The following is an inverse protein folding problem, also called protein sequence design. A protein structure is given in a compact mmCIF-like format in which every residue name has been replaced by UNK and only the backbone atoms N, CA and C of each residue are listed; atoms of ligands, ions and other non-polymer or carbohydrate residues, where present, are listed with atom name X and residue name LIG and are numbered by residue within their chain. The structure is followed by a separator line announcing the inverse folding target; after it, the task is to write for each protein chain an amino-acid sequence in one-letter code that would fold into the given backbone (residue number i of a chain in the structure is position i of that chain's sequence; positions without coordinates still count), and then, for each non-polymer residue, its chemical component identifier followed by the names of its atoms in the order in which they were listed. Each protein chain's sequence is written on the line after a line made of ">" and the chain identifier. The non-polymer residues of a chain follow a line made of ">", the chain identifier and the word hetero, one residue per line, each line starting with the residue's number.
data_IF_424276806268
#
_entry.id   IF_424276806268
#
_cell.length_a   1.000
_cell.length_b   1.000
_cell.length_c   1.000
_cell.angle_alpha   90.00
_cell.angle_beta   90.00
_cell.angle_gamma   90.00
#
_symmetry.space_group_name_H-M   'P 1'
#
loop_
_entity.id
_entity.type
_entity.pdbx_description
1 polymer ?
#
# COMPACT_ATOMS: atom_id res chain seq x y z
N UNK A 1 29.64 4.57 44.01
CA UNK A 1 29.90 4.55 42.46
C UNK A 1 28.49 5.22 42.02
N UNK A 2 28.32 6.10 41.35
CA UNK A 2 27.04 6.34 40.59
C UNK A 2 27.19 6.05 39.76
N UNK A 3 26.18 4.83 38.69
CA UNK A 3 26.32 4.86 37.51
C UNK A 3 25.55 6.21 37.06
N UNK A 4 25.88 5.65 35.19
CA UNK A 4 25.71 6.96 34.86
C UNK A 4 24.01 6.35 34.19
N UNK A 5 22.84 7.42 34.49
CA UNK A 5 21.68 7.34 34.08
C UNK A 5 21.66 6.71 32.60
N UNK A 6 21.03 5.69 32.00
CA UNK A 6 21.13 5.28 30.28
C UNK A 6 19.77 6.42 29.31
N UNK A 7 20.71 7.70 29.48
CA UNK A 7 19.54 8.75 28.39
C UNK A 7 18.87 8.08 27.54
N UNK A 8 17.40 8.41 27.43
CA UNK A 8 16.62 7.73 26.47
C UNK A 8 16.74 7.72 25.45
N UNK A 9 16.86 6.66 24.94
CA UNK A 9 16.96 6.14 23.45
C UNK A 9 15.05 6.51 22.93
N UNK A 10 15.73 7.47 22.07
CA UNK A 10 14.10 8.18 21.32
C UNK A 10 13.90 6.74 20.80
N UNK A 11 12.56 6.09 21.01
CA UNK A 11 11.89 4.78 20.42
C UNK A 11 11.96 5.42 18.76
N UNK A 12 12.58 5.15 18.14
CA UNK A 12 12.31 5.53 16.68
C UNK A 12 11.15 4.67 16.32
N UNK A 13 9.83 5.67 15.45
CA UNK A 13 8.65 5.54 15.02
C UNK A 13 8.38 3.70 14.53
N UNK A 14 9.52 3.41 13.55
CA UNK A 14 9.19 1.92 13.00
C UNK A 14 9.75 0.75 14.20
N UNK A 15 10.01 1.26 15.51
CA UNK A 15 9.79 0.05 16.46
C UNK A 15 8.68 0.03 16.84
N UNK A 16 7.65 0.36 16.28
CA UNK A 16 6.52 0.58 16.86
C UNK A 16 5.37 -0.87 16.08
N UNK A 17 6.14 -1.61 17.10
CA UNK A 17 4.86 -3.00 17.15
C UNK A 17 5.58 -4.26 16.27
N UNK A 18 4.99 -5.40 17.08
CA UNK A 18 5.49 -6.72 16.19
C UNK A 18 4.11 -6.91 15.05
N UNK A 19 3.63 -5.99 14.62
CA UNK A 19 2.68 -5.94 13.44
C UNK A 19 3.42 -5.27 12.13
N UNK A 20 3.24 -6.32 11.28
CA UNK A 20 3.91 -6.21 9.93
C UNK A 20 2.87 -4.91 9.59
N UNK A 21 3.64 -4.12 8.08
CA UNK A 21 2.72 -3.20 7.37
C UNK A 21 1.64 -4.36 6.45
N UNK A 22 0.62 -3.64 6.50
CA UNK A 22 -0.37 -4.40 5.69
C UNK A 22 -0.41 -3.77 4.14
N UNK A 23 -0.05 -4.60 3.05
CA UNK A 23 -0.46 -3.92 1.95
C UNK A 23 -1.51 -4.45 1.21
N UNK A 24 -2.33 -3.32 0.61
CA UNK A 24 -3.30 -3.79 -0.27
C UNK A 24 -2.66 -3.38 -1.66
N UNK A 25 -3.09 -4.54 -2.64
CA UNK A 25 -2.60 -4.20 -4.05
C UNK A 25 -4.06 -4.13 -4.67
N UNK A 26 -4.01 -2.98 -5.28
CA UNK A 26 -5.26 -2.59 -6.61
C UNK A 26 -4.30 -2.79 -8.17
N UNK A 27 -5.04 -3.87 -8.39
CA UNK A 27 -5.05 -4.29 -10.12
C UNK A 27 -3.85 -5.99 -9.92
N UNK A 28 -3.96 -6.99 -9.81
CA UNK A 28 -3.51 -8.02 -9.99
C UNK A 28 -2.62 -8.87 -10.67
N UNK A 29 -2.26 -8.05 -11.94
CA UNK A 29 -1.64 -8.20 -13.47
C UNK A 29 -0.36 -8.36 -13.34
N UNK A 30 0.18 -8.16 -13.85
CA UNK A 30 1.70 -8.65 -14.21
C UNK A 30 2.71 -7.86 -13.03
N UNK A 31 2.09 -6.17 -12.94
CA UNK A 31 3.16 -5.69 -11.84
C UNK A 31 2.75 -6.12 -10.42
N UNK A 32 1.40 -5.88 -10.25
CA UNK A 32 0.89 -6.13 -9.18
C UNK A 32 1.10 -7.51 -9.11
N UNK A 33 1.42 -8.68 -9.29
CA UNK A 33 1.57 -10.32 -8.86
C UNK A 33 2.90 -10.20 -8.65
N UNK A 34 3.41 -9.84 -9.95
CA UNK A 34 4.90 -10.72 -10.60
C UNK A 34 5.90 -10.02 -9.70
N UNK A 35 5.88 -8.53 -9.93
CA UNK A 35 6.76 -7.16 -9.00
C UNK A 35 6.33 -7.23 -7.93
N UNK A 36 5.29 -6.28 -7.63
CA UNK A 36 5.21 -5.80 -6.40
C UNK A 36 4.93 -6.91 -4.95
N UNK A 37 3.86 -8.40 -5.22
CA UNK A 37 3.75 -9.18 -4.20
C UNK A 37 5.16 -10.12 -4.17
N UNK A 38 5.57 -9.67 -5.16
CA UNK A 38 7.05 -10.80 -5.09
C UNK A 38 8.02 -10.48 -3.90
N UNK A 39 8.33 -8.88 -4.23
CA UNK A 39 9.21 -8.12 -3.65
C UNK A 39 8.65 -7.48 -1.84
N UNK A 40 7.39 -7.58 -2.13
CA UNK A 40 6.82 -7.69 -0.85
C UNK A 40 6.97 -8.68 0.63
N UNK A 41 6.69 -9.76 -0.38
CA UNK A 41 7.32 -10.87 -0.20
C UNK A 41 8.57 -11.03 1.03
N UNK A 42 9.62 -10.24 0.11
CA UNK A 42 10.97 -10.75 0.44
C UNK A 42 11.39 -9.57 1.54
N UNK A 43 10.07 -8.99 2.24
CA UNK A 43 10.19 -7.48 3.40
C UNK A 43 9.95 -8.23 4.10
N UNK A 44 10.54 -8.85 5.67
CA UNK A 44 9.90 -9.29 6.78
C UNK A 44 8.73 -8.83 7.78
N UNK A 45 9.12 -7.51 7.26
CA UNK A 45 8.13 -6.00 8.08
C UNK A 45 6.68 -5.70 7.54
N UNK A 46 6.95 -6.67 5.99
CA UNK A 46 5.45 -5.99 5.06
C UNK A 46 4.52 -7.46 5.09
N UNK A 47 3.10 -7.21 4.34
CA UNK A 47 2.40 -8.56 4.12
C UNK A 47 1.70 -8.04 2.92
N UNK A 48 1.60 -8.46 2.28
CA UNK A 48 0.07 -8.95 1.13
C UNK A 48 -1.20 -9.22 2.40
N UNK A 49 -2.20 -7.74 2.42
CA UNK A 49 -3.79 -8.44 3.32
C UNK A 49 -4.50 -8.23 2.54
N UNK A 50 -4.62 -7.42 1.48
CA UNK A 50 -5.79 -7.16 0.72
C UNK A 50 -5.62 -6.84 -0.72
N UNK A 51 -6.46 -7.39 -1.27
CA UNK A 51 -6.21 -7.66 -2.79
C UNK A 51 -7.53 -7.09 -3.84
N UNK A 52 -7.43 -6.03 -4.51
CA UNK A 52 -8.66 -5.70 -5.28
C UNK A 52 -7.95 -6.04 -7.03
N UNK A 53 -8.98 -7.21 -8.30
CA UNK A 53 -8.97 -7.07 -8.97
C UNK A 53 -10.06 -7.82 -9.55
N UNK A 54 -10.52 -7.40 -11.32
CA UNK A 54 -11.97 -7.51 -11.88
C UNK A 54 -11.82 -8.79 -12.39
N UNK A 55 -10.62 -9.25 -12.72
CA UNK A 55 -10.69 -10.40 -13.42
C UNK A 55 -10.44 -12.05 -12.28
N UNK A 56 -11.50 -12.74 -12.67
CA UNK A 56 -11.47 -14.20 -11.87
C UNK A 56 -10.05 -14.92 -11.96
N UNK A 57 -9.43 -14.82 -12.76
CA UNK A 57 -8.39 -16.01 -12.81
C UNK A 57 -7.28 -15.47 -11.81
N UNK A 58 -7.05 -13.81 -12.26
CA UNK A 58 -6.03 -13.31 -11.36
C UNK A 58 -6.83 -13.11 -9.70
N UNK A 59 -7.92 -13.36 -9.64
CA UNK A 59 -8.57 -13.34 -8.15
C UNK A 59 -8.25 -14.62 -7.33
N UNK A 60 -8.68 -15.89 -8.88
CA UNK A 60 -8.43 -17.50 -8.11
C UNK A 60 -6.37 -16.86 -7.93
N UNK A 61 -5.76 -16.74 -8.77
CA UNK A 61 -4.30 -16.38 -8.29
C UNK A 61 -3.64 -15.61 -7.11
N UNK A 62 -4.62 -14.49 -6.92
CA UNK A 62 -4.49 -13.74 -5.22
C UNK A 62 -4.44 -14.92 -4.31
N UNK A 63 -5.61 -15.08 -4.46
CA UNK A 63 -6.18 -16.17 -3.32
C UNK A 63 -5.21 -17.58 -2.56
N UNK A 64 -4.30 -18.36 -3.92
CA UNK A 64 -3.50 -19.28 -4.23
C UNK A 64 -2.42 -18.48 -3.56
N UNK A 65 -1.97 -16.91 -3.85
CA UNK A 65 -0.42 -16.75 -3.91
C UNK A 65 -0.56 -15.79 -2.26
N UNK A 66 -1.77 -15.43 -1.74
CA UNK A 66 -1.91 -15.13 -0.51
C UNK A 66 -3.23 -15.62 0.51
N UNK A 67 -3.42 -16.74 0.63
CA UNK A 67 -4.46 -17.49 1.25
C UNK A 67 -4.98 -16.47 2.32
N UNK A 68 -4.77 -15.76 3.04
CA UNK A 68 -5.16 -15.13 4.20
C UNK A 68 -5.40 -13.39 4.24
N UNK A 69 -4.89 -13.07 2.65
CA UNK A 69 -5.21 -11.92 2.53
C UNK A 69 -7.14 -11.92 1.63
N UNK A 70 -7.89 -10.86 1.89
CA UNK A 70 -8.68 -10.43 1.61
C UNK A 70 -9.33 -10.04 0.38
N UNK A 71 -9.92 -10.57 -0.49
CA UNK A 71 -10.55 -10.47 -1.55
C UNK A 71 -11.84 -8.98 -1.62
N UNK A 72 -11.06 -8.11 -1.86
CA UNK A 72 -12.01 -7.21 -2.18
C UNK A 72 -13.08 -6.92 -3.51
N UNK A 73 -14.23 -6.67 -3.34
CA UNK A 73 -15.02 -6.28 -4.56
C UNK A 73 -14.22 -4.83 -5.54
N UNK A 74 -14.32 -3.81 -4.42
CA UNK A 74 -13.42 -2.41 -5.06
C UNK A 74 -12.33 -1.80 -4.38
N UNK A 75 -11.63 -0.63 -4.76
CA UNK A 75 -10.68 -0.26 -4.36
C UNK A 75 -11.32 0.35 -3.17
N UNK A 76 -12.60 0.98 -3.04
CA UNK A 76 -13.01 1.70 -2.41
C UNK A 76 -13.01 0.82 -0.72
N UNK A 77 -13.35 -0.25 -0.94
CA UNK A 77 -13.75 -1.41 -0.25
C UNK A 77 -12.11 -2.17 0.55
N UNK A 78 -10.94 -2.06 -0.35
CA UNK A 78 -9.67 -1.96 0.21
C UNK A 78 -9.40 -0.72 0.98
N UNK A 79 -9.56 1.00 0.29
CA UNK A 79 -9.22 2.03 1.38
C UNK A 79 -9.88 1.62 2.50
N UNK A 80 -11.41 1.17 2.90
CA UNK A 80 -11.61 1.20 3.86
C UNK A 80 -11.06 0.24 4.98
N UNK A 81 -10.56 -0.65 4.02
CA UNK A 81 -10.08 -2.08 5.47
C UNK A 81 -9.00 -1.23 6.16
N UNK A 82 -9.70 -1.57 7.90
CA UNK A 82 -7.85 -0.93 8.32
C UNK A 82 -7.08 -2.05 8.86
N UNK A 83 -7.23 -3.14 8.24
CA UNK A 83 -5.69 -4.33 7.99
C UNK A 83 -4.79 -3.13 7.29
N UNK A 84 -5.09 -2.61 6.14
CA UNK A 84 -4.01 -2.04 5.06
C UNK A 84 -3.67 -0.77 5.93
N UNK A 85 -2.10 -0.44 5.40
CA UNK A 85 -1.29 0.92 5.85
C UNK A 85 -1.23 1.22 4.76
N UNK A 86 -0.30 0.13 3.64
CA UNK A 86 -0.08 1.13 2.30
C UNK A 86 -1.00 0.03 0.91
N UNK A 87 -0.92 1.16 0.55
CA UNK A 87 -2.11 0.52 -1.16
C UNK A 87 -0.92 0.71 -1.97
N UNK A 88 -0.40 -0.69 -2.66
CA UNK A 88 -0.12 -0.37 -4.25
C UNK A 88 -0.97 0.05 -5.48
N UNK A 89 -0.70 0.81 -6.38
CA UNK A 89 -1.86 1.02 -7.30
C UNK A 89 -1.07 0.58 -8.72
N UNK A 90 -1.60 -0.75 -8.78
CA UNK A 90 -0.89 -1.22 -10.16
C UNK A 90 -1.77 -2.10 -11.36
N UNK A 91 -2.96 -0.61 -11.37
CA UNK A 91 -3.97 -0.84 -12.50
C UNK A 91 -3.19 0.28 -13.93
N UNK A 92 -4.39 0.54 -15.30
CA UNK A 92 -4.17 1.41 -15.82
C UNK A 92 -3.68 2.34 -15.57
N UNK A 93 -3.00 3.11 -16.33
CA UNK A 93 -2.16 4.85 -15.87
C UNK A 93 -3.68 5.70 -15.71
N UNK A 94 -4.58 5.60 -16.54
CA UNK A 94 -5.69 6.41 -16.35
C UNK A 94 -6.10 6.11 -15.47
N UNK A 95 -6.01 5.51 -14.47
CA UNK A 95 -6.80 5.37 -13.22
C UNK A 95 -6.08 5.59 -11.89
N UNK A 96 -4.50 5.62 -12.22
CA UNK A 96 -3.64 6.26 -10.84
C UNK A 96 -4.21 7.65 -10.20
N UNK A 97 -4.19 8.81 -10.62
CA UNK A 97 -4.84 10.08 -9.89
C UNK A 97 -6.20 9.48 -8.85
N UNK A 98 -7.25 9.34 -9.83
CA UNK A 98 -8.47 9.01 -9.22
C UNK A 98 -7.87 7.82 -7.75
N UNK A 99 -7.77 6.80 -8.06
CA UNK A 99 -6.96 5.94 -7.15
C UNK A 99 -6.12 6.22 -5.85
N UNK A 100 -4.86 7.24 -6.53
CA UNK A 100 -4.39 8.00 -5.69
C UNK A 100 -5.26 8.93 -4.48
N UNK A 101 -5.88 9.65 -5.39
CA UNK A 101 -6.85 10.49 -4.43
C UNK A 101 -7.35 9.95 -3.41
N UNK A 102 -8.49 8.89 -4.00
CA UNK A 102 -9.19 7.90 -2.83
C UNK A 102 -8.34 7.32 -1.83
N UNK A 103 -7.19 6.89 -2.36
CA UNK A 103 -6.30 5.82 -0.98
C UNK A 103 -5.76 7.07 -0.28
N UNK A 104 -5.21 8.37 -0.64
CA UNK A 104 -4.80 9.22 0.65
C UNK A 104 -6.01 9.60 1.47
N UNK A 105 -7.03 10.04 1.08
CA UNK A 105 -8.44 11.12 1.74
C UNK A 105 -8.76 9.73 2.40
N UNK A 106 -8.29 8.54 2.53
CA UNK A 106 -8.92 7.32 3.32
C UNK A 106 -7.60 6.47 4.20
N UNK A 107 -6.62 7.83 4.27
CA UNK A 107 -5.26 7.94 5.05
C UNK A 107 -4.61 6.95 5.13
N UNK A 108 -4.52 6.39 3.40
CA UNK A 108 -3.44 5.12 3.36
C UNK A 108 -2.45 6.06 2.72
N UNK A 109 -1.22 4.97 2.82
CA UNK A 109 0.09 5.59 2.13
C UNK A 109 -0.33 5.16 1.00
N UNK A 110 0.60 5.61 -0.50
CA UNK A 110 0.56 5.23 -1.61
C UNK A 110 1.78 4.61 -2.15
N UNK A 111 2.17 3.45 -2.67
CA UNK A 111 3.17 3.01 -4.00
C UNK A 111 2.40 3.17 -5.19
N UNK A 112 2.17 4.15 -6.10
CA UNK A 112 1.62 4.16 -7.67
C UNK A 112 2.98 3.46 -8.57
N UNK A 113 2.23 2.67 -9.47
CA UNK A 113 3.43 2.14 -10.44
C UNK A 113 3.73 3.22 -11.40
N UNK A 114 4.44 2.94 -12.46
CA UNK A 114 5.25 3.71 -13.74
C UNK A 114 4.30 3.71 -14.90
N UNK A 115 3.62 4.20 -15.45
CA UNK A 115 3.78 5.78 -14.80
C UNK A 115 3.56 6.25 -13.99
N UNK A 116 3.72 7.31 -13.27
CA UNK A 116 2.81 7.48 -12.14
C UNK A 116 1.60 8.58 -12.59
N UNK A 117 1.91 9.35 -13.71
CA UNK A 117 0.88 10.11 -13.94
C UNK A 117 0.83 10.35 -15.92
N UNK A 118 0.00 10.88 -16.13
CA UNK A 118 -0.13 10.86 -17.54
C UNK A 118 0.40 12.69 -17.70
N UNK A 119 -0.15 13.55 -17.25
CA UNK A 119 0.90 14.65 -16.86
C UNK A 119 1.38 15.05 -15.52
N UNK A 120 2.00 16.17 -15.76
CA UNK A 120 3.10 17.39 -14.41
C UNK A 120 1.56 17.61 -13.59
N UNK A 121 0.52 17.98 -14.09
CA UNK A 121 -0.97 18.56 -13.35
C UNK A 121 -1.72 17.42 -12.59
N UNK A 122 -1.51 16.33 -12.81
CA UNK A 122 -1.96 15.18 -12.21
C UNK A 122 -0.95 14.97 -11.02
N UNK A 123 0.14 15.01 -11.63
CA UNK A 123 1.52 14.60 -10.30
C UNK A 123 1.22 15.61 -9.63
N UNK A 124 1.43 16.95 -9.56
CA UNK A 124 0.76 17.62 -8.51
C UNK A 124 0.49 17.38 -7.95
N UNK A 125 -0.95 17.33 -8.49
CA UNK A 125 -2.43 17.07 -7.41
C UNK A 125 -2.31 15.17 -6.72
N UNK A 126 -1.75 14.45 -6.99
CA UNK A 126 -1.40 13.13 -6.21
C UNK A 126 -0.58 13.96 -5.00
N UNK A 127 0.80 14.57 -5.49
CA UNK A 127 1.84 14.88 -4.13
C UNK A 127 1.01 15.34 -3.33
N UNK A 128 0.17 16.91 -3.57
CA UNK A 128 -0.77 17.93 -3.10
C UNK A 128 -1.38 16.64 -1.99
N UNK A 129 -2.37 15.64 -2.34
CA UNK A 129 -3.18 15.03 -1.78
C UNK A 129 -2.86 14.36 -0.64
N UNK A 130 -1.61 13.42 -0.73
CA UNK A 130 -0.21 12.82 -0.12
C UNK A 130 0.16 13.94 1.41
N UNK A 131 0.43 14.93 0.62
CA UNK A 131 1.12 15.87 1.92
C UNK A 131 -0.36 16.24 2.49
N UNK A 132 -1.27 16.79 2.43
CA UNK A 132 -2.43 17.11 3.34
C UNK A 132 -3.20 16.18 3.95
N UNK A 133 -2.89 14.87 3.77
CA UNK A 133 -3.30 14.08 3.96
C UNK A 133 -2.27 13.46 5.41
N UNK A 134 -1.27 13.67 5.07
CA UNK A 134 0.15 13.37 6.00
C UNK A 134 0.46 11.59 5.81
N UNK A 135 0.70 11.76 4.17
CA UNK A 135 0.76 10.37 3.79
C UNK A 135 2.14 10.16 3.07
N UNK A 136 2.23 9.39 2.63
CA UNK A 136 3.92 9.01 1.37
C UNK A 136 3.20 8.61 0.57
#
# INVERSE_FOLDING_TARGET
>A
MAEPASEGGGLCPWRMADRRIGVGIVGYGLAGRVFHATLIRHVPAMKVVAVVTRDDARRANAQSDHPQARLHATPEALFADDGVDVVVIATPHDTHLPLTLAATAAGKHVICDKVMCLDADEGEQMCAAAEAAGVL
#
